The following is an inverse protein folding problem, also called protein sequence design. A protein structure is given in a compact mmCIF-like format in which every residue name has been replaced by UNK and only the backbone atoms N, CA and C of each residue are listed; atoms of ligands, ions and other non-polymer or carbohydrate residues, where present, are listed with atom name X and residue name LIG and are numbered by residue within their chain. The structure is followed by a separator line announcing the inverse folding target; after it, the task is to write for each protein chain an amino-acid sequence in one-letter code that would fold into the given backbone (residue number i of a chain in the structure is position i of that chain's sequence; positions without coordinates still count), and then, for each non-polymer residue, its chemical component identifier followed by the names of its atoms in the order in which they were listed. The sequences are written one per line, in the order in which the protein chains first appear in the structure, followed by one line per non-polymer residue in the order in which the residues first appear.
data_IF_270296499997
#
_entry.id   IF_270296499997
#
_cell.length_a   1.000
_cell.length_b   1.000
_cell.length_c   1.000
_cell.angle_alpha   90.00
_cell.angle_beta   90.00
_cell.angle_gamma   90.00
#
_symmetry.space_group_name_H-M   'P 1'
#
loop_
_entity.id
_entity.type
_entity.pdbx_description
1 polymer ?
#
# COMPACT_ATOMS: atom_id res chain seq x y z
N UNK A 1 7.79 28.76 40.09
CA UNK A 1 7.99 27.45 39.55
C UNK A 1 6.75 26.83 39.39
N UNK A 2 6.43 27.11 38.21
CA UNK A 2 5.50 25.85 37.15
C UNK A 2 5.10 25.80 36.09
N UNK A 3 5.76 24.98 35.54
CA UNK A 3 5.56 23.78 34.05
C UNK A 3 5.67 24.46 33.18
N UNK A 4 7.01 24.39 32.68
CA UNK A 4 6.91 24.45 31.18
C UNK A 4 6.39 22.97 30.43
N UNK A 5 5.21 22.90 30.18
CA UNK A 5 4.90 21.72 29.61
C UNK A 5 5.54 21.54 28.30
N UNK A 6 6.05 20.30 28.43
CA UNK A 6 6.79 20.12 27.21
C UNK A 6 5.11 19.40 26.32
N UNK A 7 5.21 20.25 25.52
CA UNK A 7 4.27 19.72 24.09
C UNK A 7 5.54 18.60 23.88
N UNK A 8 5.41 17.36 24.32
CA UNK A 8 5.43 16.43 23.66
C UNK A 8 4.54 15.85 22.70
N UNK A 9 4.70 16.53 21.46
CA UNK A 9 4.35 16.27 20.25
C UNK A 9 4.21 14.20 20.34
N UNK A 10 3.78 13.68 20.28
CA UNK A 10 3.37 12.07 20.48
C UNK A 10 4.24 11.84 19.30
N UNK A 11 5.42 11.12 19.54
CA UNK A 11 6.29 10.96 17.74
C UNK A 11 5.10 9.93 17.31
N UNK A 12 4.47 10.31 16.07
CA UNK A 12 3.66 9.31 15.33
C UNK A 12 4.66 8.19 15.61
N UNK A 13 4.51 7.16 16.25
CA UNK A 13 5.02 6.04 16.08
C UNK A 13 5.05 5.56 14.65
N UNK A 14 6.16 5.53 14.43
CA UNK A 14 7.22 4.95 12.81
C UNK A 14 6.63 3.59 12.30
N UNK A 15 5.58 3.72 12.09
CA UNK A 15 5.03 2.36 11.54
C UNK A 15 5.69 1.82 10.62
N UNK A 16 6.06 0.53 10.57
CA UNK A 16 7.39 -0.22 9.81
C UNK A 16 6.86 -0.17 8.46
N UNK A 17 7.86 0.32 7.12
CA UNK A 17 7.57 0.09 6.26
C UNK A 17 7.19 -1.62 5.64
N UNK A 18 6.54 -1.28 4.75
CA UNK A 18 5.73 -3.01 3.95
C UNK A 18 7.12 -3.35 3.66
N UNK A 19 8.26 -2.67 3.15
CA UNK A 19 9.65 -3.35 2.26
C UNK A 19 10.49 -2.36 2.86
N UNK A 20 11.56 -2.75 2.50
CA UNK A 20 12.94 -1.64 2.58
C UNK A 20 13.51 -1.80 1.30
N UNK A 21 12.78 -3.24 0.11
CA UNK A 21 13.71 -3.62 -1.05
C UNK A 21 13.06 -3.13 -2.10
N UNK A 22 14.09 -2.95 -3.06
CA UNK A 22 12.98 -3.14 -4.59
C UNK A 22 12.77 -4.67 -4.54
N UNK A 23 11.83 -5.05 -5.12
CA UNK A 23 11.58 -6.25 -5.73
C UNK A 23 11.68 -6.50 -7.09
N UNK A 24 12.91 -7.32 -7.57
CA UNK A 24 12.93 -7.85 -9.23
C UNK A 24 11.93 -8.70 -9.33
N UNK A 25 10.93 -9.43 -8.96
CA UNK A 25 9.94 -9.96 -9.07
C UNK A 25 8.70 -10.29 -8.70
N UNK A 26 8.10 -10.67 -8.87
CA UNK A 26 6.48 -10.15 -8.40
C UNK A 26 6.26 -11.09 -6.98
N UNK A 27 5.61 -10.22 -6.32
CA UNK A 27 5.69 -10.48 -4.53
C UNK A 27 3.86 -9.94 -4.35
N UNK A 28 4.30 -10.13 -2.77
CA UNK A 28 2.61 -9.64 -2.33
C UNK A 28 2.73 -8.74 -0.74
N UNK A 29 2.11 -7.59 -0.91
CA UNK A 29 2.55 -6.56 0.16
C UNK A 29 1.18 -6.90 1.20
N UNK A 30 1.23 -7.44 2.54
CA UNK A 30 0.62 -7.75 3.48
C UNK A 30 0.14 -6.61 4.22
N UNK A 31 -0.62 -6.01 3.88
CA UNK A 31 -1.54 -5.03 4.33
C UNK A 31 -2.99 -5.43 5.45
N UNK A 32 -2.69 -6.61 6.27
CA UNK A 32 -4.06 -6.96 6.80
C UNK A 32 -3.26 -6.65 8.42
N UNK A 33 -2.38 -6.60 8.55
CA UNK A 33 -2.50 -6.26 9.98
C UNK A 33 -3.32 -5.05 10.94
N UNK A 34 -3.36 -5.36 12.48
CA UNK A 34 -4.47 -4.62 13.22
C UNK A 34 -3.93 -2.99 12.62
N UNK A 35 -2.56 -2.55 12.51
CA UNK A 35 -2.47 -0.80 12.22
C UNK A 35 -2.92 -1.11 11.30
N UNK A 36 -3.19 -1.52 10.37
CA UNK A 36 -4.23 -1.41 8.69
C UNK A 36 -5.73 -1.17 8.94
N UNK A 37 -6.27 -2.08 10.03
CA UNK A 37 -7.48 -2.32 10.04
C UNK A 37 -7.73 -0.85 10.64
N UNK A 38 -7.09 -0.31 11.72
CA UNK A 38 -7.37 0.90 12.09
C UNK A 38 -6.87 2.61 10.95
N UNK A 39 -6.08 2.63 10.26
CA UNK A 39 -5.78 3.45 9.81
C UNK A 39 -5.93 3.11 7.99
N UNK A 40 -6.82 4.01 7.61
CA UNK A 40 -6.92 3.43 6.10
C UNK A 40 -6.05 4.26 5.07
N UNK A 41 -5.84 5.84 5.70
CA UNK A 41 -4.56 6.47 5.13
C UNK A 41 -3.27 5.65 4.97
N UNK A 42 -2.83 5.14 5.68
CA UNK A 42 -1.27 4.03 5.97
C UNK A 42 -1.76 3.30 4.75
N UNK A 43 -3.15 2.19 4.81
CA UNK A 43 -3.21 1.27 3.63
C UNK A 43 -2.51 2.02 2.28
N UNK A 44 -3.39 2.73 2.40
CA UNK A 44 -3.01 3.19 0.68
C UNK A 44 -1.59 3.88 0.48
N UNK A 45 -0.72 4.80 1.89
CA UNK A 45 0.60 4.77 1.12
C UNK A 45 1.47 3.95 1.69
N UNK A 46 0.98 2.83 2.37
CA UNK A 46 2.12 1.55 2.00
C UNK A 46 2.16 0.76 0.66
N UNK A 47 0.77 0.68 0.30
CA UNK A 47 0.33 0.23 -1.02
C UNK A 47 0.87 0.93 -2.08
N UNK A 48 0.96 2.47 -2.39
CA UNK A 48 1.56 2.91 -3.01
C UNK A 48 3.05 2.80 -2.75
N UNK A 49 4.21 2.75 -1.75
CA UNK A 49 4.99 2.39 -1.15
C UNK A 49 5.75 0.98 -2.21
N UNK A 50 4.53 -0.15 -2.02
CA UNK A 50 4.86 -1.16 -2.70
C UNK A 50 5.23 -1.18 -3.77
N UNK A 51 4.41 -0.57 -4.58
CA UNK A 51 4.00 -0.07 -6.27
C UNK A 51 5.66 0.34 -6.26
N UNK A 52 5.86 1.20 -5.67
CA UNK A 52 6.89 2.00 -5.78
C UNK A 52 8.19 1.55 -5.78
N UNK A 53 8.06 0.23 -5.02
CA UNK A 53 9.06 -1.08 -4.59
C UNK A 53 9.08 -1.83 -5.46
N UNK A 54 8.29 -2.24 -6.63
CA UNK A 54 8.19 -3.51 -7.46
C UNK A 54 8.65 -2.89 -8.96
N UNK A 55 9.62 -3.59 -8.91
CA UNK A 55 10.91 -3.14 -10.87
C UNK A 55 9.40 -3.72 -11.62
N UNK A 56 9.35 -2.95 -12.94
CA UNK A 56 8.99 -2.82 -13.83
C UNK A 56 8.65 -3.94 -14.51
N UNK A 57 7.47 -4.16 -14.95
CA UNK A 57 7.52 -5.65 -15.72
C UNK A 57 7.36 -6.67 -14.78
N UNK A 58 7.10 -6.98 -13.37
CA UNK A 58 6.63 -7.67 -12.53
C UNK A 58 4.94 -7.16 -11.57
N UNK A 59 4.73 -7.56 -10.89
CA UNK A 59 3.10 -7.33 -10.19
C UNK A 59 3.44 -7.28 -8.80
N UNK A 60 2.57 -6.65 -7.93
CA UNK A 60 3.06 -6.82 -6.34
C UNK A 60 0.88 -6.81 -6.21
N UNK A 61 0.41 -8.17 -5.55
CA UNK A 61 -0.49 -8.72 -5.08
C UNK A 61 -0.65 -7.10 -3.31
N UNK A 62 -1.34 -6.72 -3.24
CA UNK A 62 -2.03 -5.71 -2.53
C UNK A 62 -3.13 -6.66 -1.29
N UNK A 63 -2.73 -6.87 -0.09
CA UNK A 63 -3.79 -7.48 0.26
C UNK A 63 -3.99 -6.87 2.01
N UNK A 64 -5.40 -6.19 1.45
CA UNK A 64 -6.24 -4.97 1.90
C UNK A 64 -6.89 -5.52 3.32
N UNK A 65 -6.64 -4.98 4.18
CA UNK A 65 -7.66 -5.44 5.25
C UNK A 65 -9.33 -5.25 5.35
N UNK A 66 -10.01 -5.94 5.41
CA UNK A 66 -11.41 -6.51 5.37
C UNK A 66 -11.98 -5.29 5.73
N UNK A 67 -11.74 -4.50 6.52
CA UNK A 67 -12.68 -3.68 7.72
C UNK A 67 -13.05 -2.43 7.04
N UNK A 68 -11.84 -1.88 5.78
CA UNK A 68 -12.22 -0.74 5.06
C UNK A 68 -12.62 -1.17 3.93
N UNK A 69 -13.50 -2.15 3.85
CA UNK A 69 -14.97 -2.33 3.01
C UNK A 69 -13.90 -2.92 1.34
N UNK A 70 -14.30 -2.77 0.49
CA UNK A 70 -13.55 -2.99 -0.98
C UNK A 70 -12.50 -1.95 -1.25
N UNK A 71 -11.53 -2.55 -2.01
CA UNK A 71 -10.70 -1.36 -2.48
C UNK A 71 -10.55 -0.41 -3.54
N UNK A 72 -11.48 -0.83 -4.54
CA UNK A 72 -12.12 0.52 -5.62
C UNK A 72 -12.41 1.66 -4.36
N UNK A 73 -13.32 1.69 -3.62
CA UNK A 73 -13.89 2.64 -2.37
C UNK A 73 -12.23 3.75 -2.05
N UNK A 74 -11.40 3.30 -2.23
CA UNK A 74 -10.57 3.72 -1.39
C UNK A 74 -9.10 3.86 -1.71
N UNK A 75 -8.78 3.26 -3.04
CA UNK A 75 -7.51 2.70 -3.14
C UNK A 75 -6.82 3.21 -4.75
N UNK A 76 -8.25 2.58 -5.75
CA UNK A 76 -7.94 2.83 -6.99
C UNK A 76 -7.94 4.25 -7.90
N UNK A 77 -8.43 5.13 -7.04
CA UNK A 77 -8.22 6.43 -7.48
C UNK A 77 -7.00 6.71 -7.32
N UNK A 78 -6.69 6.38 -5.91
CA UNK A 78 -4.68 6.88 -5.79
C UNK A 78 -3.96 5.94 -6.77
N UNK A 79 -4.15 4.80 -7.30
CA UNK A 79 -3.66 3.91 -8.40
C UNK A 79 -3.61 4.63 -9.09
N UNK A 80 -4.77 5.40 -9.78
CA UNK A 80 -4.45 6.11 -11.12
C UNK A 80 -3.82 7.04 -11.12
N UNK A 81 -3.94 8.39 -9.87
CA UNK A 81 -3.24 9.37 -9.66
C UNK A 81 -1.91 9.49 -9.65
N UNK A 82 -1.36 8.16 -9.22
CA UNK A 82 0.28 7.64 -8.70
C UNK A 82 0.79 8.19 -10.32
N UNK A 83 2.31 8.53 -9.90
CA UNK A 83 3.35 8.83 -10.95
C UNK A 83 3.71 7.22 -11.63
N UNK A 84 3.21 6.03 -11.25
CA UNK A 84 3.55 4.80 -11.78
C UNK A 84 2.67 4.36 -12.96
N UNK A 85 3.60 4.24 -14.33
CA UNK A 85 2.45 3.57 -14.92
C UNK A 85 2.12 1.89 -14.64
N UNK A 86 0.54 1.72 -14.54
CA UNK A 86 0.29 1.10 -13.69
C UNK A 86 -0.99 0.28 -14.15
N UNK A 87 -1.27 -1.00 -14.16
CA UNK A 87 -2.34 -1.55 -14.50
C UNK A 87 -3.16 -2.55 -13.45
N UNK A 88 -4.43 -2.24 -13.29
CA UNK A 88 -5.24 -3.12 -11.53
C UNK A 88 -6.11 -4.10 -11.90
N UNK A 89 -5.84 -4.90 -11.32
CA UNK A 89 -7.38 -6.14 -11.29
C UNK A 89 -7.51 -6.55 -9.86
N UNK A 90 -8.64 -6.41 -9.57
CA UNK A 90 -9.39 -7.28 -7.98
C UNK A 90 -8.93 -9.09 -8.55
N UNK A 91 -8.59 -9.34 -7.54
CA UNK A 91 -8.37 -10.83 -7.69
C UNK A 91 -9.20 -10.97 -6.64
N UNK A 92 -9.93 -11.81 -5.35
CA UNK A 92 -10.25 -11.64 -4.52
C UNK A 92 -10.45 -11.68 -3.59
N UNK A 93 -11.58 -11.80 -2.55
CA UNK A 93 -11.74 -11.94 -0.97
C UNK A 93 -11.84 -13.03 -0.59
N UNK A 94 -10.59 -12.65 0.42
CA UNK A 94 -10.02 -13.76 1.02
C UNK A 94 -11.09 -14.24 1.61
N UNK A 95 -10.86 -15.41 2.76
CA UNK A 95 -11.56 -15.88 3.80
C UNK A 95 -11.25 -15.35 5.25
N UNK A 96 -10.23 -14.83 5.74
CA UNK A 96 -10.45 -13.44 6.35
C UNK A 96 -11.27 -12.15 6.41
N UNK A 97 -11.66 -12.24 5.67
CA UNK A 97 -12.51 -10.92 5.16
C UNK A 97 -11.91 -9.85 4.13
N UNK A 98 -10.50 -10.05 4.19
CA UNK A 98 -9.37 -9.30 3.17
C UNK A 98 -9.16 -9.36 1.47
N UNK A 99 -9.04 -8.43 1.31
CA UNK A 99 -9.06 -8.03 -0.63
C UNK A 99 -7.79 -8.00 -1.33
N UNK A 100 -7.88 -8.42 -2.16
CA UNK A 100 -6.36 -8.82 -2.86
C UNK A 100 -7.09 -7.89 -4.46
N UNK A 101 -5.93 -6.79 -4.22
CA UNK A 101 -5.54 -6.17 -5.75
C UNK A 101 -4.59 -6.90 -6.93
N UNK A 102 -4.33 -6.97 -7.44
CA UNK A 102 -3.32 -7.13 -8.30
C UNK A 102 -2.36 -5.92 -9.38
N UNK A 103 -1.21 -5.85 -8.78
CA UNK A 103 -1.04 -4.17 -9.82
C UNK A 103 0.22 -4.54 -10.50
N UNK A 104 0.11 -4.62 -11.61
CA UNK A 104 1.17 -4.48 -13.06
C UNK A 104 1.93 -3.61 -12.70
N UNK A 105 2.76 -3.28 -12.31
CA UNK A 105 3.84 -2.18 -12.89
C UNK A 105 4.25 -2.59 -14.80
N UNK A 106 4.26 -1.42 -15.41
CA UNK A 106 4.50 -1.26 -16.75
C UNK A 106 6.48 -1.20 -17.19
N UNK A 107 6.63 -2.29 -17.71
CA UNK A 107 8.18 -1.95 -18.04
C UNK A 107 7.91 -0.66 -19.00
N UNK A 108 8.57 0.55 -18.68
CA UNK A 108 8.85 1.59 -19.53
C UNK A 108 9.19 1.10 -21.12
N UNK A 109 7.75 0.79 -22.17
CA UNK A 109 7.70 0.60 -23.26
C UNK A 109 8.67 1.56 -24.06
N UNK A 110 10.61 0.97 -23.61
CA UNK A 110 11.30 1.49 -24.72
C UNK A 110 10.66 1.37 -26.49
N UNK A 111 9.67 2.62 -26.57
CA UNK A 111 9.19 3.15 -28.46
C UNK A 111 10.62 2.77 -28.98
N UNK A 112 10.81 1.65 -29.62
CA UNK A 112 12.11 1.04 -30.38
C UNK A 112 11.34 1.42 -31.60
#
# INVERSE_FOLDING_TARGET
MSDAQHDLSEPVESVEPITDRVHDNSWSANLEHPVHADDRELVVRQALDAVAHTTAGNHVNLVTHGDHGHPETYLYEELEASDHDVEWEYVERCGCGGHVTRVHVRSDGGAE
#
